data_IF_205621696786
#
_entry.id   IF_205621696786
#
_cell.length_a   1.000
_cell.length_b   1.000
_cell.length_c   1.000
_cell.angle_alpha   90.00
_cell.angle_beta   90.00
_cell.angle_gamma   90.00
#
_symmetry.space_group_name_H-M   'P 1'
#
loop_
_entity.id
_entity.type
_entity.pdbx_description
1 polymer ?
#
# COMPACT_ATOMS: atom_id res chain seq x y z
N UNK A 1 22.76 18.29 47.36
CA UNK A 1 22.06 18.12 46.20
C UNK A 1 21.75 19.53 45.73
N UNK A 2 22.35 19.73 44.54
CA UNK A 2 22.33 20.78 43.80
C UNK A 2 21.60 21.70 43.11
N UNK A 3 20.80 23.35 43.18
CA UNK A 3 20.14 23.12 42.92
C UNK A 3 19.10 22.60 41.03
N UNK A 4 20.30 22.99 40.20
CA UNK A 4 19.99 22.58 39.14
C UNK A 4 19.80 20.69 39.01
N UNK A 5 19.67 19.88 40.09
CA UNK A 5 19.60 18.63 39.95
C UNK A 5 17.74 18.94 40.36
N UNK A 6 17.24 19.66 41.09
CA UNK A 6 16.06 20.02 41.69
C UNK A 6 15.12 20.10 40.41
N UNK A 7 15.81 21.21 39.96
CA UNK A 7 15.15 22.08 39.15
C UNK A 7 14.69 20.49 37.57
N UNK A 8 15.81 19.91 37.50
CA UNK A 8 15.86 18.60 35.97
C UNK A 8 14.40 17.85 36.90
N UNK A 9 14.70 17.08 37.84
CA UNK A 9 13.84 16.31 38.32
C UNK A 9 12.24 16.70 38.49
N UNK A 10 12.03 18.26 38.67
CA UNK A 10 10.90 18.80 38.89
C UNK A 10 10.26 18.24 37.27
N UNK A 11 11.34 19.11 36.14
CA UNK A 11 10.59 19.07 35.11
C UNK A 11 10.60 17.70 34.53
N UNK A 12 10.96 16.88 35.08
CA UNK A 12 10.69 15.12 34.13
C UNK A 12 9.61 14.91 35.36
N UNK A 13 9.11 15.23 36.58
CA UNK A 13 7.89 14.75 37.58
C UNK A 13 7.09 15.42 36.28
N UNK A 14 7.04 16.96 36.48
CA UNK A 14 6.30 17.44 35.31
C UNK A 14 5.85 16.69 34.41
N UNK A 15 7.14 16.56 33.32
CA UNK A 15 6.60 16.19 31.77
C UNK A 15 5.96 14.64 31.96
N UNK A 16 5.74 13.55 33.01
CA UNK A 16 5.24 12.44 33.61
C UNK A 16 3.88 13.04 33.71
N UNK A 17 3.43 13.76 34.60
CA UNK A 17 2.22 13.88 34.91
C UNK A 17 1.46 14.58 33.97
N UNK A 18 1.82 15.40 32.84
CA UNK A 18 1.28 15.80 31.70
C UNK A 18 1.18 14.92 30.61
N UNK A 19 2.07 14.20 30.68
CA UNK A 19 1.63 12.36 29.44
C UNK A 19 0.71 11.27 30.40
N UNK A 20 0.46 11.39 31.16
CA UNK A 20 -0.26 10.12 32.08
C UNK A 20 -1.60 11.29 31.98
N UNK A 21 -1.93 12.49 32.18
CA UNK A 21 -2.84 13.35 31.78
C UNK A 21 -3.53 13.29 30.69
N UNK A 22 -2.44 12.85 29.67
CA UNK A 22 -2.77 13.07 27.95
C UNK A 22 -3.49 11.98 27.83
N UNK A 23 -2.86 10.76 28.48
CA UNK A 23 -3.43 9.38 28.45
C UNK A 23 -4.65 8.81 28.74
N UNK A 24 -4.95 9.18 30.02
CA UNK A 24 -6.40 9.50 30.81
C UNK A 24 -6.86 10.17 30.11
N UNK A 25 -7.21 11.13 29.32
CA UNK A 25 -8.28 12.47 28.45
C UNK A 25 -8.41 11.22 27.13
N UNK A 26 -7.68 10.69 26.62
CA UNK A 26 -7.84 9.98 25.22
C UNK A 26 -8.18 8.67 25.47
N UNK A 27 -8.41 8.04 26.59
CA UNK A 27 -8.82 6.49 26.95
C UNK A 27 -10.37 6.91 27.68
N UNK A 28 -10.65 7.94 28.36
CA UNK A 28 -11.67 8.97 28.35
C UNK A 28 -12.76 8.93 27.13
N UNK A 29 -12.22 9.37 26.01
CA UNK A 29 -13.31 9.82 24.59
C UNK A 29 -13.53 8.95 24.03
N UNK A 30 -12.63 7.75 23.81
CA UNK A 30 -12.36 6.42 22.79
C UNK A 30 -13.70 5.84 23.86
N UNK A 31 -13.86 5.62 24.97
CA UNK A 31 -14.91 5.09 26.18
C UNK A 31 -16.04 5.85 25.80
N UNK A 32 -16.25 6.71 25.72
CA UNK A 32 -17.53 7.74 25.86
C UNK A 32 -18.01 7.46 24.05
N UNK A 33 -16.85 8.13 22.95
CA UNK A 33 -17.64 7.56 21.65
C UNK A 33 -18.09 5.93 21.30
N UNK A 34 -17.12 4.88 21.62
CA UNK A 34 -17.74 3.16 21.59
C UNK A 34 -19.32 2.98 22.25
N UNK A 35 -19.26 3.90 23.79
CA UNK A 35 -20.55 3.62 24.22
C UNK A 35 -21.69 4.24 23.56
N UNK A 36 -21.49 5.48 23.02
CA UNK A 36 -22.83 6.16 22.38
C UNK A 36 -22.85 5.59 21.44
N UNK A 37 -21.97 4.61 20.48
CA UNK A 37 -22.10 3.53 19.24
C UNK A 37 -23.54 2.58 19.47
N UNK A 38 -23.62 2.06 20.92
CA UNK A 38 -24.32 0.96 21.16
C UNK A 38 -25.62 1.54 21.96
N UNK A 39 -26.23 2.61 21.43
CA UNK A 39 -27.51 3.38 22.28
C UNK A 39 -28.05 3.50 21.07
N UNK A 40 -28.96 2.22 20.14
CA UNK A 40 -30.02 2.08 19.38
C UNK A 40 -31.59 1.80 20.47
N UNK A 41 -32.45 2.45 20.70
CA UNK A 41 -33.56 2.57 21.00
C UNK A 41 -34.31 0.85 20.28
N UNK A 42 -34.49 -0.34 20.76
CA UNK A 42 -35.51 -0.95 20.51
C UNK A 42 -36.92 -0.93 20.69
N UNK A 43 -38.24 0.24 20.16
CA UNK A 43 -39.45 -0.01 20.44
C UNK A 43 -40.36 -0.86 19.70
N UNK A 44 -40.73 -1.37 20.52
CA UNK A 44 -41.63 -2.80 20.83
C UNK A 44 -43.16 -2.58 20.72
N UNK A 45 -43.89 -2.20 20.32
CA UNK A 45 -45.62 -2.15 20.10
C UNK A 45 -46.50 -3.55 19.10
N UNK A 46 -46.53 -4.05 20.07
CA UNK A 46 -47.14 -5.63 19.34
C UNK A 46 -48.95 -4.38 19.56
N UNK A 47 -49.02 -5.06 18.81
CA UNK A 47 -50.68 -5.83 18.66
C UNK A 47 -51.62 -6.45 17.09
N UNK A 48 -51.74 -7.04 17.14
CA UNK A 48 -52.74 -8.23 16.96
C UNK A 48 -54.11 -8.28 16.31
N UNK A 49 -54.34 -8.41 15.01
CA UNK A 49 -55.41 -9.25 14.88
C UNK A 49 -55.53 -10.38 13.50
N UNK A 50 -56.24 -11.52 13.79
CA UNK A 50 -56.60 -12.36 12.51
C UNK A 50 -57.48 -11.88 11.80
N UNK A 51 -57.54 -12.27 10.49
CA UNK A 51 -58.37 -12.69 9.86
C UNK A 51 -57.73 -13.97 8.48
N UNK A 52 -58.60 -14.76 8.39
CA UNK A 52 -58.53 -15.91 7.41
C UNK A 52 -59.26 -15.61 6.37
N UNK A 53 -59.10 -15.36 4.84
CA UNK A 53 -60.10 -16.37 3.28
C UNK A 53 -58.97 -16.85 2.73
N UNK A 54 -59.86 -18.09 2.35
CA UNK A 54 -59.34 -19.00 1.59
C UNK A 54 -59.29 -18.19 -0.09
N UNK A 55 -59.10 -19.09 -0.67
CA UNK A 55 -59.39 -19.45 -2.29
C UNK A 55 -59.32 -18.15 -3.48
N UNK A 56 -58.51 -18.66 -4.55
CA UNK A 56 -58.56 -19.57 -5.90
C UNK A 56 -57.66 -19.82 -6.77
N UNK A 57 -57.29 -21.19 -7.16
CA UNK A 57 -55.95 -21.20 -7.96
C UNK A 57 -56.60 -20.59 -9.62
N UNK A 58 -55.90 -19.98 -10.38
CA UNK A 58 -55.29 -19.86 -11.05
C UNK A 58 -54.25 -19.97 -12.09
N UNK A 59 -54.22 -21.18 -12.90
CA UNK A 59 -53.02 -21.84 -13.96
C UNK A 59 -53.23 -20.38 -14.97
N UNK A 60 -51.66 -20.29 -15.07
CA UNK A 60 -51.60 -19.82 -16.52
C UNK A 60 -49.93 -19.95 -16.23
N UNK A 61 -50.10 -20.74 -17.57
CA UNK A 61 -49.01 -21.36 -18.62
C UNK A 61 -48.29 -19.89 -19.02
N UNK A 62 -47.12 -19.98 -18.25
CA UNK A 62 -46.02 -18.44 -18.83
C UNK A 62 -45.12 -19.36 -19.70
N UNK A 63 -44.98 -19.35 -21.05
CA UNK A 63 -43.96 -20.12 -21.59
C UNK A 63 -42.57 -19.48 -21.26
N UNK A 64 -41.84 -20.46 -21.53
CA UNK A 64 -39.97 -20.31 -20.77
C UNK A 64 -39.65 -20.04 -22.49
N UNK A 65 -39.26 -18.49 -22.13
CA UNK A 65 -38.38 -18.40 -23.18
C UNK A 65 -36.61 -18.30 -22.67
N UNK A 66 -36.03 -19.49 -23.35
CA UNK A 66 -35.18 -20.25 -23.51
C UNK A 66 -33.82 -18.59 -23.63
N UNK A 67 -33.46 -17.54 -23.03
CA UNK A 67 -32.16 -16.98 -23.00
C UNK A 67 -31.46 -18.05 -23.29
N UNK A 68 -31.05 -18.36 -24.17
CA UNK A 68 -29.37 -18.55 -24.51
C UNK A 68 -28.28 -17.51 -23.97
N UNK A 69 -28.12 -17.96 -23.00
CA UNK A 69 -26.71 -16.90 -22.27
C UNK A 69 -25.72 -17.66 -23.14
N UNK A 70 -24.90 -16.70 -24.36
CA UNK A 70 -24.04 -16.90 -24.71
C UNK A 70 -22.39 -16.56 -24.05
N UNK A 71 -22.53 -17.33 -23.18
CA UNK A 71 -20.78 -17.49 -22.66
C UNK A 71 -19.81 -16.88 -23.27
N UNK A 72 -19.63 -15.77 -23.24
CA UNK A 72 -18.21 -15.43 -24.39
C UNK A 72 -17.33 -15.79 -23.48
N UNK A 73 -16.32 -16.47 -23.81
CA UNK A 73 -15.00 -16.92 -22.76
C UNK A 73 -14.25 -15.87 -22.56
N UNK A 74 -14.43 -15.66 -21.28
CA UNK A 74 -13.74 -15.20 -20.47
C UNK A 74 -12.19 -15.36 -20.89
N UNK A 75 -11.34 -14.09 -21.78
CA UNK A 75 -10.20 -14.72 -22.32
C UNK A 75 -9.66 -13.49 -20.92
N UNK A 76 -9.23 -14.55 -19.80
CA UNK A 76 -8.32 -13.91 -18.93
C UNK A 76 -6.57 -13.83 -19.32
N UNK A 77 -6.74 -12.42 -19.80
CA UNK A 77 -5.53 -11.71 -20.56
C UNK A 77 -4.55 -11.74 -19.00
N UNK A 78 -3.28 -12.38 -19.48
CA UNK A 78 -2.12 -12.39 -17.92
C UNK A 78 -1.67 -11.17 -18.13
N UNK A 79 -1.62 -10.95 -17.16
CA UNK A 79 -1.25 -9.42 -16.99
C UNK A 79 0.39 -9.65 -17.10
N UNK A 80 0.82 -9.00 -17.75
CA UNK A 80 2.74 -8.54 -18.11
C UNK A 80 3.24 -7.48 -17.52
N UNK A 81 4.62 -7.59 -16.82
CA UNK A 81 5.26 -6.96 -16.02
C UNK A 81 6.47 -6.31 -16.93
N UNK A 82 6.65 -4.90 -16.23
CA UNK A 82 8.15 -4.75 -17.41
C UNK A 82 8.76 -4.39 -15.46
N UNK A 83 9.96 -3.70 -16.47
CA UNK A 83 11.10 -3.48 -15.36
C UNK A 83 10.75 -2.01 -15.47
N UNK A 84 10.72 -1.47 -14.00
CA UNK A 84 10.07 -0.34 -13.20
C UNK A 84 11.03 0.59 -13.23
N UNK A 85 12.82 0.49 -13.63
CA UNK A 85 13.53 1.03 -14.41
C UNK A 85 14.17 0.57 -15.77
N UNK A 86 14.56 1.67 -16.57
CA UNK A 86 15.40 1.65 -17.62
C UNK A 86 16.84 0.74 -17.13
N UNK A 87 17.56 1.09 -16.28
CA UNK A 87 18.63 0.23 -15.91
C UNK A 87 18.56 0.26 -14.02
N UNK A 88 19.40 -0.60 -13.88
CA UNK A 88 19.59 -0.46 -11.76
C UNK A 88 20.28 -1.64 -11.94
N UNK A 89 21.14 -1.73 -10.70
CA UNK A 89 21.15 -2.70 -9.94
C UNK A 89 21.01 -3.54 -8.63
N UNK A 90 20.65 -5.09 -8.49
CA UNK A 90 19.83 -4.98 -8.24
C UNK A 90 20.77 -5.29 -6.62
N UNK A 91 20.61 -4.55 -5.48
CA UNK A 91 21.52 -4.28 -3.94
C UNK A 91 21.12 -5.49 -3.14
N UNK A 92 19.77 -5.24 -2.85
CA UNK A 92 18.75 -6.38 -2.30
C UNK A 92 17.93 -7.02 -2.79
N UNK A 93 18.12 -8.35 -2.69
CA UNK A 93 16.71 -9.38 -2.96
C UNK A 93 15.81 -9.25 -2.28
N UNK A 94 14.22 -9.96 -3.09
CA UNK A 94 13.25 -10.23 -2.26
C UNK A 94 13.59 -11.63 -1.47
N UNK A 95 13.06 -11.52 -0.11
CA UNK A 95 13.45 -12.91 1.09
C UNK A 95 12.56 -12.45 1.62
N UNK A 96 11.39 -13.00 1.56
CA UNK A 96 9.60 -13.07 2.44
C UNK A 96 10.17 -13.72 3.33
N UNK A 97 10.96 -15.31 3.82
CA UNK A 97 11.07 -16.09 4.62
C UNK A 97 12.27 -15.86 5.47
N UNK A 98 13.66 -15.24 4.53
CA UNK A 98 14.55 -15.73 5.47
C UNK A 98 14.86 -13.93 5.89
N UNK A 99 15.33 -13.49 6.62
CA UNK A 99 15.58 -11.89 7.40
C UNK A 99 17.07 -11.99 6.47
N UNK A 100 17.07 -11.26 6.20
CA UNK A 100 18.53 -10.35 5.54
C UNK A 100 18.83 -9.05 6.61
N UNK A 101 20.21 -8.38 6.71
CA UNK A 101 20.64 -8.13 7.96
C UNK A 101 20.44 -6.07 6.91
N UNK A 102 19.60 -5.32 7.85
CA UNK A 102 19.46 -4.21 7.31
C UNK A 102 20.45 -2.92 8.47
N UNK A 103 21.55 -2.53 7.45
CA UNK A 103 22.50 -1.84 7.53
C UNK A 103 22.14 -0.64 8.35
N UNK A 104 20.82 0.24 8.09
CA UNK A 104 19.97 1.38 8.74
C UNK A 104 19.29 0.76 10.22
N UNK A 105 18.62 -0.34 10.13
CA UNK A 105 18.54 -0.85 11.39
C UNK A 105 19.29 -1.48 12.59
N UNK A 106 19.93 -1.74 12.10
CA UNK A 106 21.50 -2.92 12.48
C UNK A 106 20.93 -3.83 13.09
N UNK A 107 19.84 -4.56 12.36
CA UNK A 107 19.18 -5.90 12.47
C UNK A 107 18.48 -6.59 11.13
N UNK A 108 18.17 -7.84 11.85
CA UNK A 108 17.81 -8.68 10.41
C UNK A 108 16.37 -9.01 10.50
N UNK A 109 15.91 -8.94 9.26
CA UNK A 109 14.39 -8.60 9.25
C UNK A 109 14.18 -8.72 7.66
N UNK A 110 12.57 -9.28 7.77
CA UNK A 110 12.30 -9.83 6.17
C UNK A 110 12.33 -9.03 4.98
N UNK A 111 12.34 -8.90 3.64
CA UNK A 111 12.55 -7.94 2.56
C UNK A 111 11.13 -8.35 1.60
N UNK A 112 10.75 -7.55 1.77
CA UNK A 112 9.49 -7.65 0.96
C UNK A 112 9.27 -7.35 -0.34
N UNK A 113 10.26 -6.78 -0.93
CA UNK A 113 10.49 -6.58 -2.29
C UNK A 113 12.07 -6.83 -2.75
N UNK A 114 12.49 -5.83 -3.74
CA UNK A 114 13.61 -5.56 -3.92
C UNK A 114 14.16 -4.30 -4.29
N UNK A 115 15.41 -4.18 -3.99
CA UNK A 115 15.83 -2.65 -3.88
C UNK A 115 16.93 -2.68 -5.12
N UNK A 116 16.58 -1.59 -6.19
CA UNK A 116 17.20 -1.82 -7.20
C UNK A 116 17.92 0.24 -6.82
N UNK A 117 19.06 0.02 -7.09
CA UNK A 117 20.30 0.65 -6.79
C UNK A 117 20.23 1.58 -8.20
N UNK A 118 19.63 2.96 -8.22
CA UNK A 118 20.03 3.87 -9.18
C UNK A 118 20.19 5.54 -9.06
N UNK A 119 20.69 6.42 -10.09
CA UNK A 119 20.98 7.14 -10.11
C UNK A 119 19.56 8.08 -9.25
N UNK A 120 19.96 9.20 -8.10
CA UNK A 120 18.91 10.14 -7.53
C UNK A 120 18.31 10.74 -8.69
N UNK A 121 16.84 10.92 -8.84
CA UNK A 121 16.07 11.55 -9.71
C UNK A 121 15.92 10.60 -11.37
N UNK A 122 16.58 9.26 -11.32
CA UNK A 122 15.73 8.14 -11.92
C UNK A 122 14.39 7.90 -12.37
N UNK A 123 14.06 7.58 -13.66
CA UNK A 123 12.81 7.76 -13.79
C UNK A 123 12.06 6.88 -13.25
N UNK A 124 11.09 6.33 -12.84
CA UNK A 124 9.76 5.18 -12.42
C UNK A 124 9.39 5.40 -12.96
N UNK A 125 9.00 3.91 -13.90
CA UNK A 125 8.02 3.87 -14.78
C UNK A 125 6.84 2.82 -13.76
N UNK A 126 5.56 2.55 -14.50
CA UNK A 126 4.51 1.65 -14.14
C UNK A 126 4.96 0.41 -15.05
N UNK A 127 5.10 -0.59 -13.84
CA UNK A 127 5.45 -2.03 -14.60
C UNK A 127 4.37 -2.77 -14.64
N UNK A 128 3.32 -2.30 -14.88
CA UNK A 128 1.82 -2.73 -15.63
C UNK A 128 0.79 -1.97 -15.46
N UNK A 129 0.08 -2.11 -17.09
CA UNK A 129 -1.54 -1.17 -16.81
C UNK A 129 -2.17 -1.18 -15.60
N UNK A 130 -3.06 -0.18 -15.02
CA UNK A 130 -3.29 -0.09 -14.04
C UNK A 130 -3.86 1.08 -13.59
N UNK A 131 -4.59 1.43 -12.20
CA UNK A 131 -4.91 2.17 -11.56
C UNK A 131 -4.48 3.00 -10.20
N UNK A 132 -4.07 3.95 -10.11
CA UNK A 132 -3.07 4.47 -9.27
C UNK A 132 -4.32 4.31 -7.62
N UNK A 133 -3.64 3.67 -6.89
CA UNK A 133 -4.19 3.40 -5.75
C UNK A 133 -3.97 4.44 -4.35
N UNK A 134 -2.89 4.65 -4.39
CA UNK A 134 -2.31 5.72 -3.34
C UNK A 134 -1.02 6.45 -4.05
N UNK A 135 -1.46 7.79 -3.29
CA UNK A 135 0.35 8.41 -3.55
C UNK A 135 0.14 9.15 -2.17
N UNK A 136 1.55 8.07 -1.68
CA UNK A 136 1.84 9.14 -0.19
C UNK A 136 2.91 9.16 0.54
N UNK A 137 3.01 10.10 1.40
CA UNK A 137 4.27 9.94 1.73
C UNK A 137 4.16 9.33 3.49
N UNK A 138 5.46 8.48 3.63
CA UNK A 138 5.31 7.88 4.83
C UNK A 138 6.82 8.09 5.27
N UNK A 139 7.18 8.56 6.58
CA UNK A 139 8.82 8.78 6.87
C UNK A 139 9.58 7.68 6.90
N UNK A 140 9.11 6.22 7.31
CA UNK A 140 9.83 5.10 7.13
C UNK A 140 10.25 4.63 6.03
N UNK A 141 8.85 4.32 4.59
CA UNK A 141 9.10 4.36 3.50
C UNK A 141 9.64 4.99 2.88
N UNK A 142 9.44 6.26 2.53
CA UNK A 142 9.36 7.14 2.14
C UNK A 142 8.58 7.65 1.14
N UNK A 143 8.56 8.06 0.23
CA UNK A 143 7.53 8.46 -0.95
C UNK A 143 7.13 7.35 -1.79
N UNK A 144 5.42 7.22 -1.46
CA UNK A 144 5.65 5.77 -2.05
C UNK A 144 4.23 6.21 -3.07
N UNK A 145 4.28 5.22 -4.20
CA UNK A 145 2.95 4.87 -5.20
C UNK A 145 2.50 3.98 -5.50
N UNK A 146 1.18 3.73 -4.86
CA UNK A 146 1.20 1.72 -5.55
C UNK A 146 -0.48 1.95 -6.60
N UNK A 147 0.21 1.03 -6.94
CA UNK A 147 -0.90 0.35 -8.52
C UNK A 147 -1.68 -0.48 -8.46
N UNK A 148 -2.91 -0.73 -8.66
CA UNK A 148 -3.62 -1.93 -8.43
C UNK A 148 -3.87 -2.60 -10.19
N UNK A 149 -3.47 -3.61 -10.24
CA UNK A 149 -3.30 -3.81 -11.97
C UNK A 149 -4.51 -5.04 -11.99
N UNK A 150 -4.84 -5.63 -13.25
CA UNK A 150 -5.65 -6.95 -13.50
C UNK A 150 -5.60 -8.39 -12.61
N UNK A 151 -6.16 -9.18 -12.62
CA UNK A 151 -5.95 -10.40 -11.82
C UNK A 151 -5.69 -10.01 -10.40
N UNK A 152 -5.73 -8.70 -9.83
CA UNK A 152 -5.68 -8.95 -8.14
C UNK A 152 -3.68 -8.69 -7.91
N UNK A 153 -3.20 -7.87 -8.87
CA UNK A 153 -2.09 -7.72 -8.73
C UNK A 153 -1.65 -6.19 -8.47
N UNK A 154 -0.81 -6.15 -7.67
CA UNK A 154 -0.71 -4.55 -6.94
C UNK A 154 0.91 -4.27 -7.30
N UNK A 155 1.32 -3.35 -7.50
CA UNK A 155 2.58 -2.75 -7.05
C UNK A 155 2.76 -1.73 -6.32
N UNK A 156 3.82 -1.82 -5.67
CA UNK A 156 4.23 -0.71 -4.86
C UNK A 156 5.74 -0.15 -4.58
N UNK A 157 5.34 1.47 -4.78
CA UNK A 157 6.78 1.76 -5.43
C UNK A 157 7.14 2.64 -4.30
N UNK A 158 8.42 2.80 -3.44
CA UNK A 158 8.87 3.83 -2.28
C UNK A 158 10.02 4.02 -2.24
N UNK A 159 10.87 4.69 -1.21
CA UNK A 159 11.89 5.40 -1.56
C UNK A 159 12.01 6.31 -2.68
N UNK A 160 11.02 6.64 -3.44
CA UNK A 160 10.89 7.81 -4.55
C UNK A 160 11.00 9.58 -3.90
N UNK A 161 11.20 9.89 -5.08
CA UNK A 161 11.24 11.48 -4.25
C UNK A 161 9.97 11.97 -4.40
N UNK A 162 10.01 12.88 -3.12
CA UNK A 162 8.51 13.93 -2.70
C UNK A 162 7.84 14.03 -4.21
N UNK A 163 8.51 14.72 -5.28
CA UNK A 163 8.00 15.17 -6.25
C UNK A 163 7.67 13.73 -7.17
N UNK A 164 5.96 14.07 -7.69
CA UNK A 164 5.20 13.43 -8.81
C UNK A 164 4.58 13.70 -9.76
N UNK A 165 4.98 13.21 -10.67
CA UNK A 165 4.07 13.52 -12.11
C UNK A 165 3.07 13.88 -11.44
N UNK A 166 2.11 15.56 -12.29
CA UNK A 166 0.86 15.79 -11.67
C UNK A 166 0.02 15.03 -12.05
N UNK A 167 -0.34 14.17 -13.16
CA UNK A 167 -1.07 13.34 -13.53
C UNK A 167 -0.83 12.30 -12.26
N UNK A 168 0.14 11.79 -11.86
CA UNK A 168 -0.13 10.77 -10.85
C UNK A 168 -1.09 10.98 -8.97
N UNK A 169 -2.26 11.31 -9.76
CA UNK A 169 -3.22 10.82 -8.78
C UNK A 169 -4.23 9.63 -8.06
N UNK A 170 -4.49 9.78 -7.19
CA UNK A 170 -5.32 8.49 -6.61
C UNK A 170 -6.68 8.72 -7.82
N UNK A 171 -6.82 7.34 -8.35
CA UNK A 171 -7.82 6.48 -8.90
C UNK A 171 -7.52 7.25 -10.53
N UNK A 172 -6.08 7.61 -11.22
CA UNK A 172 -5.39 7.64 -12.02
C UNK A 172 -5.06 6.80 -13.14
N UNK A 173 -5.78 6.55 -14.37
CA UNK A 173 -4.70 5.12 -15.10
C UNK A 173 -3.82 5.35 -15.74
N UNK A 174 -3.03 4.28 -15.62
CA UNK A 174 -1.85 4.42 -16.25
C UNK A 174 -1.83 3.43 -17.03
N UNK A 175 -0.21 3.50 -18.03
CA UNK A 175 0.18 2.55 -18.84
C UNK A 175 0.99 1.98 -18.39
N UNK A 176 1.57 0.39 -18.32
CA UNK A 176 3.45 -0.33 -18.63
C UNK A 176 4.15 1.00 -19.42
N UNK A 177 5.35 1.47 -18.72
CA UNK A 177 6.02 2.54 -18.97
C UNK A 177 5.29 3.85 -18.50
N UNK A 178 4.75 4.02 -18.40
CA UNK A 178 4.32 5.65 -17.62
C UNK A 178 5.15 5.93 -16.69
N UNK A 179 5.72 7.37 -16.49
CA UNK A 179 6.46 7.80 -15.97
C UNK A 179 5.45 8.27 -14.46
N UNK A 180 5.97 7.31 -13.41
CA UNK A 180 4.75 7.41 -12.03
C UNK A 180 6.02 8.76 -11.02
N UNK A 181 7.15 8.73 -10.81
CA UNK A 181 7.76 9.48 -10.27
C UNK A 181 9.55 9.08 -10.42
N UNK A 182 10.08 9.55 -9.41
CA UNK A 182 11.74 9.25 -9.58
C UNK A 182 12.32 8.55 -8.45
N UNK A 183 13.40 8.15 -8.65
CA UNK A 183 14.22 7.33 -7.18
C UNK A 183 14.78 8.33 -6.68
N UNK A 184 14.39 8.30 -4.89
CA UNK A 184 15.00 8.84 -3.97
C UNK A 184 15.77 8.98 -2.91
N UNK A 185 16.02 9.02 -1.87
CA UNK A 185 16.44 8.39 -0.29
C UNK A 185 15.74 9.19 0.26
N UNK A 186 14.17 9.08 0.23
CA UNK A 186 13.25 9.51 1.47
C UNK A 186 12.82 8.42 2.48
N UNK A 187 13.40 7.09 2.49
CA UNK A 187 13.46 5.84 3.34
C UNK A 187 14.33 6.01 4.41
N UNK A 188 13.60 6.54 5.87
CA UNK A 188 14.56 6.65 6.86
C UNK A 188 14.58 5.30 7.06
N UNK A 189 13.83 3.72 6.65
CA UNK A 189 14.23 2.81 7.48
C UNK A 189 15.54 1.91 6.65
N UNK A 190 16.12 2.80 5.30
CA UNK A 190 17.00 2.29 4.17
C UNK A 190 17.69 3.26 4.38
N UNK A 191 17.89 4.61 4.77
CA UNK A 191 18.52 5.86 4.75
C UNK A 191 20.00 5.53 4.89
N UNK A 192 20.91 4.73 5.23
CA UNK A 192 21.88 4.18 5.06
C UNK A 192 22.27 3.47 4.13
N UNK A 193 21.70 3.23 2.80
CA UNK A 193 21.92 2.51 1.54
C UNK A 193 21.88 3.57 0.37
N UNK A 194 22.63 3.60 -0.77
CA UNK A 194 22.76 4.02 -1.56
C UNK A 194 20.95 4.61 -2.25
N UNK A 195 21.38 5.32 -3.43
CA UNK A 195 19.73 5.41 -3.36
C UNK A 195 19.31 4.53 -4.47
N UNK A 196 18.21 4.68 -4.17
CA UNK A 196 17.48 3.23 -4.85
C UNK A 196 15.84 3.34 -4.90
N UNK A 197 15.57 2.26 -5.82
CA UNK A 197 13.97 2.26 -5.64
C UNK A 197 13.86 0.89 -4.89
N UNK A 198 12.82 1.18 -3.69
CA UNK A 198 12.11 0.07 -3.45
C UNK A 198 11.02 -0.73 -3.87
N UNK A 199 10.45 -1.76 -5.17
CA UNK A 199 10.02 -2.24 -5.48
C UNK A 199 9.00 -3.46 -4.59
N UNK A 200 7.97 -3.57 -4.61
CA UNK A 200 7.10 -4.79 -4.16
C UNK A 200 5.86 -5.09 -5.12
N UNK A 201 5.76 -6.31 -5.09
CA UNK A 201 4.81 -6.61 -6.01
C UNK A 201 3.64 -8.40 -5.36
N UNK A 202 2.47 -8.07 -5.07
CA UNK A 202 1.54 -8.46 -4.74
C UNK A 202 0.07 -8.88 -5.83
N UNK A 203 -0.02 -10.24 -5.46
CA UNK A 203 -1.08 -11.30 -5.93
C UNK A 203 -1.81 -12.07 -4.84
N UNK A 204 -2.47 -10.93 -5.15
CA UNK A 204 -3.91 -11.33 -4.34
C UNK A 204 -3.92 -11.41 -2.79
N UNK A 205 -2.99 -10.26 -2.59
CA UNK A 205 -2.89 -10.04 -0.83
C UNK A 205 -1.54 -10.63 -0.88
N UNK A 206 -0.89 -11.79 -1.61
CA UNK A 206 0.42 -12.10 -1.04
C UNK A 206 1.65 -11.70 -1.83
N UNK A 207 2.79 -11.47 -1.01
CA UNK A 207 3.53 -11.07 -1.75
C UNK A 207 4.51 -11.70 -2.28
N UNK A 208 4.93 -11.07 -3.58
CA UNK A 208 5.96 -12.35 -5.01
C UNK A 208 6.75 -12.09 -5.30
N UNK A 209 8.19 -12.72 -5.34
CA UNK A 209 9.30 -12.07 -5.36
C UNK A 209 9.36 -11.40 -7.34
N UNK A 210 9.27 -9.88 -7.17
CA UNK A 210 9.32 -8.76 -8.76
C UNK A 210 9.82 -10.24 -9.40
N UNK A 211 10.79 -10.29 -9.66
CA UNK A 211 12.31 -11.39 -10.52
C UNK A 211 12.07 -12.16 -11.02
N UNK A 212 10.42 -12.95 -10.32
CA UNK A 212 10.09 -14.07 -11.22
C UNK A 212 9.12 -13.07 -12.66
N UNK A 213 8.87 -11.81 -12.66
CA UNK A 213 7.94 -11.69 -13.42
C UNK A 213 8.76 -10.43 -14.59
N UNK A 214 9.80 -9.98 -14.49
CA UNK A 214 10.62 -9.38 -15.34
C UNK A 214 12.17 -9.39 -14.82
N UNK A 215 12.80 -9.01 -15.84
CA UNK A 215 14.60 -8.73 -15.45
C UNK A 215 15.04 -6.73 -15.33
N UNK A 216 15.90 -6.71 -14.79
CA UNK A 216 16.03 -5.64 -14.68
C UNK A 216 17.55 -5.18 -15.38
N UNK A 217 17.39 -4.62 -16.52
CA UNK A 217 19.05 -4.61 -17.20
C UNK A 217 20.04 -3.38 -16.61
N UNK A 218 21.32 -4.11 -16.17
CA UNK A 218 22.29 -3.68 -15.22
C UNK A 218 22.54 -2.19 -15.43
N UNK A 219 23.03 -1.68 -15.02
CA UNK A 219 23.26 -0.20 -15.43
C UNK A 219 24.88 -0.60 -16.01
N UNK A 220 25.54 -0.26 -17.01
CA UNK A 220 26.72 -0.30 -17.76
C UNK A 220 27.71 0.34 -17.41
N UNK A 221 29.06 0.42 -16.49
CA UNK A 221 29.82 1.06 -15.92
C UNK A 221 30.27 1.81 -16.70
N UNK A 222 30.51 1.35 -18.34
CA UNK A 222 31.69 2.06 -19.59
C UNK A 222 30.58 2.84 -19.93
N UNK A 223 29.30 3.46 -20.06
CA UNK A 223 28.63 4.39 -20.96
C UNK A 223 28.49 5.46 -20.40
N UNK A 224 29.25 6.15 -19.30
CA UNK A 224 29.30 7.38 -18.41
C UNK A 224 31.04 7.77 -19.72
N UNK A 225 31.61 6.84 -20.13
CA UNK A 225 32.83 7.59 -21.02
C UNK A 225 32.69 8.03 -22.58
N UNK A 226 32.13 8.34 -22.86
CA UNK A 226 31.56 8.66 -24.58
C UNK A 226 30.70 10.08 -24.39
N UNK A 227 31.25 11.00 -24.08
CA UNK A 227 30.72 12.15 -24.34
C UNK A 227 30.93 13.30 -23.40
N UNK A 228 32.53 13.40 -23.31
CA UNK A 228 33.45 15.36 -23.10
C UNK A 228 34.34 15.86 -24.36
#
# INVERSE_FOLDING_TARGET
MNQNQKKLQMNRALSIALSLLVVVAVTVTVVAVVSARRAKPNDTTSESSSSTSQSTQKTQQTQQTETTSQTTPVVIEKTTFISPLTAGNVIKEWSADVPVFSSTMEDYRLHMGIDVAAEIASPVYAAADGTVEAVAFDPMMGQTVIISHANGYKSVYQNMQTAVPAAITVGATVKAGDEIGYVGDTALIEISEDPHLHFELYKDGVCENPLSHFTIAPIDPFTNYEDK
#
